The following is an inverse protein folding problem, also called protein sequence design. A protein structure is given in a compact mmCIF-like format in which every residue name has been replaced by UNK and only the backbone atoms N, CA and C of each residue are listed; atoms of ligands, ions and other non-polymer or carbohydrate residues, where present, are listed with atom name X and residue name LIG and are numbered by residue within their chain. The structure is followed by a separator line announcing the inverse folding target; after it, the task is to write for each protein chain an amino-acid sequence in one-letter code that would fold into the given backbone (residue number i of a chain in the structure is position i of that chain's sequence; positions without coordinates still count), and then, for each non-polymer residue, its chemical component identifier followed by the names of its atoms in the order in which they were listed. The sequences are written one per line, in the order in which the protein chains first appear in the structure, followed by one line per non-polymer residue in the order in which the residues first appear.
data_IF_032225903744
#
_entry.id   IF_032225903744
#
_cell.length_a   1.000
_cell.length_b   1.000
_cell.length_c   1.000
_cell.angle_alpha   90.00
_cell.angle_beta   90.00
_cell.angle_gamma   90.00
#
_symmetry.space_group_name_H-M   'P 1'
#
loop_
_entity.id
_entity.type
_entity.pdbx_description
1 polymer ?
#
# COMPACT_ATOMS: atom_id res chain seq x y z
N UNK A 1 -16.93 1.77 2.14
CA UNK A 1 -17.09 0.90 2.91
C UNK A 1 -16.36 -0.45 3.31
N UNK A 2 -15.00 -0.67 2.69
CA UNK A 2 -14.77 -1.70 2.73
C UNK A 2 -14.78 -2.54 4.42
N UNK A 3 -16.09 -3.67 4.28
CA UNK A 3 -16.47 -4.32 5.43
C UNK A 3 -14.82 -4.75 6.30
N UNK A 4 -14.58 -4.59 7.71
CA UNK A 4 -13.30 -5.15 8.56
C UNK A 4 -13.76 -6.65 8.06
N UNK A 5 -14.02 -7.43 7.64
CA UNK A 5 -14.31 -8.72 7.27
C UNK A 5 -12.93 -8.69 5.90
N UNK A 6 -13.05 -7.72 5.14
CA UNK A 6 -11.87 -7.60 4.26
C UNK A 6 -10.70 -7.47 4.64
N UNK A 7 -10.44 -7.17 5.31
CA UNK A 7 -9.15 -6.68 6.18
C UNK A 7 -8.61 -7.91 6.82
N UNK A 8 -9.63 -9.33 7.32
CA UNK A 8 -9.38 -10.20 7.87
C UNK A 8 -9.29 -11.74 6.82
N UNK A 9 -9.81 -11.13 5.79
CA UNK A 9 -9.29 -11.95 4.08
C UNK A 9 -7.83 -11.43 3.65
N UNK A 10 -7.19 -10.54 3.51
CA UNK A 10 -6.03 -10.23 3.01
C UNK A 10 -4.96 -11.52 3.70
N UNK A 11 -4.28 -11.69 2.63
CA UNK A 11 -3.40 -12.54 2.35
C UNK A 11 -1.75 -11.70 2.19
N UNK A 12 -0.47 -12.57 3.00
CA UNK A 12 0.82 -11.87 2.72
C UNK A 12 1.12 -11.80 1.04
N UNK A 13 1.45 -11.13 0.36
CA UNK A 13 1.76 -11.14 -0.77
C UNK A 13 0.45 -10.75 -1.74
N UNK A 14 -0.58 -11.07 -1.18
CA UNK A 14 -1.83 -10.05 -2.24
C UNK A 14 -1.39 -8.91 -2.66
N UNK A 15 -1.65 -8.56 -4.03
CA UNK A 15 -1.39 -7.13 -4.52
C UNK A 15 -2.87 -6.72 -4.59
N UNK A 16 -3.47 -5.31 -3.98
CA UNK A 16 -4.74 -4.66 -3.88
C UNK A 16 -4.01 -3.49 -5.13
N UNK A 17 -5.44 -2.77 -5.61
CA UNK A 17 -5.16 -1.53 -6.02
C UNK A 17 -5.95 -0.55 -5.47
N UNK A 18 -5.03 0.52 -5.28
CA UNK A 18 -5.45 1.49 -4.08
C UNK A 18 -5.50 3.06 -5.46
N UNK A 19 -5.91 3.98 -4.31
CA UNK A 19 -5.37 5.17 -4.89
C UNK A 19 -5.13 5.87 -4.20
N UNK A 20 -4.18 6.91 -4.39
CA UNK A 20 -3.40 7.88 -3.61
C UNK A 20 -4.15 8.73 -2.94
N UNK A 21 -4.45 9.11 -1.71
CA UNK A 21 -5.53 9.92 -1.43
C UNK A 21 -4.71 11.41 -1.08
N UNK A 22 -3.22 11.77 -0.21
CA UNK A 22 -2.94 12.11 -0.01
C UNK A 22 -1.43 11.85 0.34
N UNK A 23 -0.65 12.77 -0.03
CA UNK A 23 0.86 12.56 -0.06
C UNK A 23 1.48 13.13 1.54
N UNK A 24 1.79 12.12 2.35
CA UNK A 24 2.13 13.01 3.86
C UNK A 24 3.76 13.05 3.83
N UNK A 25 4.50 12.22 2.89
CA UNK A 25 5.75 12.78 2.83
C UNK A 25 6.35 12.17 1.78
N UNK A 26 8.01 11.95 1.64
CA UNK A 26 8.23 11.55 0.74
C UNK A 26 8.72 10.10 0.77
N UNK A 27 7.96 9.55 1.97
CA UNK A 27 8.56 8.61 2.39
C UNK A 27 6.81 7.83 2.56
N UNK A 28 5.84 8.18 3.07
CA UNK A 28 4.27 8.13 3.27
C UNK A 28 3.42 8.78 3.09
N UNK A 29 2.36 7.95 1.99
CA UNK A 29 1.12 8.81 1.34
C UNK A 29 0.40 8.01 2.00
N UNK A 30 -0.94 8.44 2.11
CA UNK A 30 -1.95 7.90 2.90
C UNK A 30 -3.51 7.28 1.13
N UNK A 31 -3.26 6.15 1.22
CA UNK A 31 -3.84 5.62 -0.11
C UNK A 31 -5.16 5.22 0.37
N UNK A 32 -6.28 5.42 -0.31
CA UNK A 32 -7.79 5.29 -0.39
C UNK A 32 -8.09 3.86 -1.39
N UNK A 33 -8.08 2.67 -0.76
CA UNK A 33 -8.41 1.39 -0.74
C UNK A 33 -10.35 1.05 -0.51
N UNK A 34 -11.02 0.79 -1.38
CA UNK A 34 -12.54 0.97 -1.10
C UNK A 34 -13.33 1.60 -0.22
N UNK A 35 -12.91 3.09 0.15
CA UNK A 35 -13.56 4.23 0.70
C UNK A 35 -12.90 3.50 2.12
N UNK A 36 -11.72 3.20 2.57
CA UNK A 36 -10.61 2.73 3.39
C UNK A 36 -9.74 3.30 3.50
N UNK A 37 -8.84 4.46 4.47
CA UNK A 37 -7.81 4.93 4.11
C UNK A 37 -6.47 4.02 5.23
N UNK A 38 -5.65 3.81 4.06
CA UNK A 38 -4.44 3.19 4.76
C UNK A 38 -3.06 3.81 4.33
N UNK A 39 -2.58 3.67 5.47
CA UNK A 39 -1.41 4.48 5.64
C UNK A 39 -0.35 3.33 5.08
N UNK A 40 0.94 3.99 4.27
CA UNK A 40 1.36 3.17 3.02
C UNK A 40 3.00 4.04 3.20
N UNK A 41 3.59 2.58 3.30
CA UNK A 41 5.20 3.41 3.39
C UNK A 41 6.01 3.57 2.27
N UNK A 42 6.32 4.26 1.70
CA UNK A 42 6.64 4.61 -0.11
C UNK A 42 8.45 4.34 0.58
N UNK A 43 8.68 3.25 0.10
CA UNK A 43 9.92 2.85 -0.13
C UNK A 43 10.44 2.33 -1.74
N UNK A 44 9.78 2.82 -2.70
CA UNK A 44 10.49 2.79 -3.66
C UNK A 44 11.06 4.00 -4.66
N UNK A 45 11.09 5.30 -3.66
CA UNK A 45 11.40 6.20 -4.24
C UNK A 45 11.03 6.91 -5.50
N UNK A 46 10.27 6.27 -5.95
CA UNK A 46 9.49 7.46 -6.80
C UNK A 46 8.31 8.36 -5.76
N UNK A 47 8.34 9.32 -6.27
CA UNK A 47 7.49 10.61 -6.48
C UNK A 47 6.21 10.06 -6.26
N UNK A 48 4.82 10.33 -5.31
CA UNK A 48 3.93 9.50 -5.18
C UNK A 48 2.87 11.10 -5.90
N UNK A 49 1.47 11.22 -6.28
CA UNK A 49 1.65 12.07 -6.33
C UNK A 49 -0.27 12.24 -6.11
N UNK A 50 -0.98 12.86 -5.60
CA UNK A 50 -2.66 12.47 -5.21
C UNK A 50 -3.71 12.00 -6.53
N UNK A 51 -4.73 11.02 -6.34
CA UNK A 51 -4.97 10.87 -7.51
C UNK A 51 -3.83 9.69 -7.96
N UNK A 52 -2.89 9.18 -7.98
CA UNK A 52 -2.11 8.44 -8.73
C UNK A 52 -2.66 6.64 -8.20
N UNK A 53 -3.15 5.99 -9.45
CA UNK A 53 -3.68 4.97 -8.79
C UNK A 53 -2.60 4.22 -8.79
N UNK A 54 -2.42 3.08 -7.15
CA UNK A 54 -1.00 2.62 -7.43
C UNK A 54 -1.46 0.79 -6.69
N UNK A 55 -0.59 -0.28 -6.99
CA UNK A 55 -0.71 -1.24 -6.34
C UNK A 55 -0.09 -1.30 -5.00
N UNK A 56 -0.54 -1.60 -3.88
CA UNK A 56 -0.43 -2.31 -2.77
C UNK A 56 0.15 -3.87 -2.94
N UNK A 57 1.32 -4.12 -1.54
CA UNK A 57 1.35 -5.53 -1.82
C UNK A 57 0.95 -5.69 0.00
N UNK A 58 0.33 -6.82 0.07
CA UNK A 58 0.33 -6.93 1.75
C UNK A 58 1.82 -8.03 2.30
N UNK A 59 2.26 -7.35 2.91
CA UNK A 59 3.73 -7.53 4.03
C UNK A 59 3.44 -8.64 4.75
N UNK A 60 2.69 -7.94 5.99
CA UNK A 60 2.46 -8.36 7.08
C UNK A 60 0.66 -8.44 7.22
N UNK A 61 -0.22 -9.40 7.87
CA UNK A 61 -1.20 -8.79 8.41
C UNK A 61 -1.52 -8.82 9.94
N UNK A 62 -0.56 -9.11 10.49
CA UNK A 62 -0.04 -8.99 12.18
C UNK A 62 1.03 -8.61 12.36
N UNK A 63 1.01 -7.36 12.51
CA UNK A 63 0.39 -6.33 12.27
C UNK A 63 0.13 -6.05 10.80
N UNK A 64 -1.08 -5.10 10.55
CA UNK A 64 -0.94 -5.18 9.39
C UNK A 64 -0.27 -4.01 8.56
N UNK A 65 0.53 -4.77 7.65
CA UNK A 65 1.54 -3.74 7.09
C UNK A 65 1.38 -3.92 5.28
N UNK A 66 1.09 -3.11 4.18
CA UNK A 66 1.50 -2.60 2.52
C UNK A 66 2.93 -1.96 2.74
N UNK A 67 3.37 -2.30 1.44
CA UNK A 67 4.37 -1.65 0.92
C UNK A 67 3.35 -1.38 -0.89
N UNK A 68 4.40 -0.11 -0.95
CA UNK A 68 3.58 0.02 -2.88
C UNK A 68 4.61 -1.22 -3.76
N UNK A 69 3.59 -1.75 -4.92
CA UNK A 69 4.03 -2.78 -5.45
C UNK A 69 4.41 -2.00 -6.67
N UNK A 70 5.42 -2.07 -7.58
CA UNK A 70 6.47 -1.92 -8.40
C UNK A 70 6.76 -2.82 -9.79
N UNK A 71 5.95 -3.40 -10.07
CA UNK A 71 6.06 -4.54 -11.53
C UNK A 71 7.23 -4.02 -12.11
N UNK A 72 7.76 -2.74 -12.17
CA UNK A 72 8.92 -2.37 -13.29
C UNK A 72 10.53 -2.18 -12.36
N UNK A 73 10.21 -1.61 -11.07
CA UNK A 73 11.44 -1.20 -9.89
C UNK A 73 10.51 -2.54 -8.91
N UNK A 74 11.02 -3.66 -9.24
CA UNK A 74 11.78 -4.94 -8.75
C UNK A 74 12.44 -4.32 -7.13
N UNK A 75 12.66 -3.26 -6.35
CA UNK A 75 13.53 -3.21 -5.33
C UNK A 75 13.25 -3.81 -4.55
N UNK A 76 13.38 -5.21 -4.32
CA UNK A 76 13.01 -5.99 -3.04
C UNK A 76 13.40 -5.52 -1.52
N UNK A 77 12.61 -4.88 -0.60
CA UNK A 77 12.73 -4.38 1.00
C UNK A 77 13.59 -6.07 1.42
N UNK A 78 14.97 -5.57 1.42
CA UNK A 78 15.62 -7.50 2.53
C UNK A 78 14.43 -7.26 3.94
N UNK A 79 14.40 -8.39 3.50
CA UNK A 79 13.95 -8.53 5.35
C UNK A 79 14.77 -9.06 6.21
N UNK A 80 15.29 -8.04 7.35
CA UNK A 80 16.34 -8.51 8.20
C UNK A 80 15.70 -9.04 9.91
#
# INVERSE_FOLDING_TARGET
MASRSFIKSLQKGQILQAIVEEVTSSKEALCNFQGDLLLVGNHTGLPLKNGDPIKLQVISTQPLQFQIFDAKNMRFQRVV
#
